data_IF_141039268853
#
_entry.id   IF_141039268853
#
_cell.length_a   1.000
_cell.length_b   1.000
_cell.length_c   1.000
_cell.angle_alpha   90.00
_cell.angle_beta   90.00
_cell.angle_gamma   90.00
#
_symmetry.space_group_name_H-M   'P 1'
#
loop_
_entity.id
_entity.type
_entity.pdbx_description
1 polymer ?
#
# COMPACT_ATOMS: atom_id res chain seq x y z
N UNK A 1 10.99 6.74 -5.64
CA UNK A 1 12.19 6.96 -4.41
C UNK A 1 12.18 7.37 -3.22
N UNK A 2 10.92 7.88 -2.93
CA UNK A 2 10.88 8.32 -1.58
C UNK A 2 10.66 6.97 -0.57
N UNK A 3 9.58 5.74 -0.74
CA UNK A 3 8.99 4.66 -0.59
C UNK A 3 10.23 3.76 -0.46
N UNK A 4 10.62 3.70 -1.77
CA UNK A 4 12.38 3.00 -1.84
C UNK A 4 13.00 3.35 -0.88
N UNK A 5 13.53 4.45 -0.66
CA UNK A 5 14.35 4.53 0.36
C UNK A 5 13.72 4.24 1.82
N UNK A 6 12.49 4.85 2.28
CA UNK A 6 11.96 4.37 3.27
C UNK A 6 11.76 2.53 4.06
N UNK A 7 11.57 2.08 2.86
CA UNK A 7 12.11 0.47 3.08
C UNK A 7 13.35 -0.05 2.94
N UNK A 8 14.41 0.47 2.27
CA UNK A 8 15.72 0.38 2.47
C UNK A 8 16.08 0.94 3.75
N UNK A 9 15.88 1.98 4.75
CA UNK A 9 15.75 2.44 5.80
C UNK A 9 15.56 1.35 6.82
N UNK A 10 13.95 1.15 6.94
CA UNK A 10 13.68 0.03 7.59
C UNK A 10 14.59 -1.21 7.67
N UNK A 11 14.93 -1.78 6.62
CA UNK A 11 15.79 -2.98 6.64
C UNK A 11 17.41 -3.06 7.01
N UNK A 12 17.86 -1.48 7.13
CA UNK A 12 18.84 -1.61 7.84
C UNK A 12 19.00 -1.21 9.48
N UNK A 13 17.67 -0.67 9.80
CA UNK A 13 17.24 -0.63 11.17
C UNK A 13 18.21 -1.76 11.95
N UNK A 14 18.96 -1.93 13.16
CA UNK A 14 19.06 -3.05 14.15
C UNK A 14 17.66 -3.52 14.70
N UNK A 15 17.19 -4.41 14.80
CA UNK A 15 16.28 -5.24 15.65
C UNK A 15 16.15 -4.79 16.79
N UNK A 16 14.87 -3.54 17.14
CA UNK A 16 14.62 -3.04 18.49
C UNK A 16 14.27 -4.63 19.37
N UNK A 17 14.74 -4.95 20.59
CA UNK A 17 14.22 -6.12 21.14
C UNK A 17 12.80 -6.44 21.11
N UNK A 18 11.81 -5.24 20.71
CA UNK A 18 10.61 -5.76 20.29
C UNK A 18 10.09 -4.44 19.27
N UNK A 19 10.24 -5.24 17.83
CA UNK A 19 9.48 -4.20 16.47
C UNK A 19 7.86 -4.29 16.83
N UNK A 20 7.42 -3.96 18.11
CA UNK A 20 5.52 -4.23 17.74
C UNK A 20 5.04 -3.95 16.48
N UNK A 21 5.41 -3.51 15.56
CA UNK A 21 5.00 -3.09 14.22
C UNK A 21 6.38 -2.86 13.02
N UNK A 22 5.95 -3.46 11.96
CA UNK A 22 6.51 -3.47 10.72
C UNK A 22 5.36 -2.79 9.68
N UNK A 23 6.06 -2.13 8.70
CA UNK A 23 4.72 -1.35 7.62
C UNK A 23 5.25 -2.15 6.36
N UNK A 24 4.16 -2.78 5.67
CA UNK A 24 4.56 -2.98 4.35
C UNK A 24 4.11 -2.20 3.17
N UNK A 25 5.49 -2.15 3.04
CA UNK A 25 5.99 -0.91 2.18
C UNK A 25 5.76 -1.75 0.61
N UNK A 26 5.13 -2.78 0.48
CA UNK A 26 5.19 -3.28 -0.85
C UNK A 26 3.29 -3.49 -1.24
N UNK A 27 2.82 -3.86 -0.13
CA UNK A 27 1.37 -3.57 -0.32
C UNK A 27 0.65 -1.77 -0.44
N UNK A 28 1.71 -0.97 -0.11
CA UNK A 28 0.84 0.34 -0.23
C UNK A 28 1.57 1.15 -1.62
N UNK A 29 2.70 0.35 -2.15
CA UNK A 29 3.06 0.39 -3.56
C UNK A 29 1.68 -0.20 -4.41
N UNK A 30 1.33 -1.34 -3.91
CA UNK A 30 -0.07 -2.18 -5.09
C UNK A 30 -0.69 -1.36 -4.67
N UNK A 31 -1.16 -0.71 -3.86
CA UNK A 31 -2.70 0.27 -3.08
C UNK A 31 -2.50 2.12 -3.81
N UNK A 32 -1.00 2.23 -3.71
CA UNK A 32 -0.95 3.10 -4.88
C UNK A 32 -1.27 3.88 -6.33
N UNK A 33 -0.78 2.06 -6.74
CA UNK A 33 -1.04 1.84 -8.59
C UNK A 33 -2.58 1.91 -8.35
N UNK A 34 -3.21 1.25 -7.65
CA UNK A 34 -4.49 0.86 -7.94
C UNK A 34 -5.12 2.16 -7.94
N UNK A 35 -4.50 3.13 -6.58
CA UNK A 35 -5.55 4.13 -6.85
C UNK A 35 -5.26 5.40 -7.71
N UNK A 36 -3.77 5.37 -8.14
CA UNK A 36 -3.98 6.09 -9.80
C UNK A 36 -4.30 5.49 -10.74
N UNK A 37 -4.64 4.07 -11.08
CA UNK A 37 -5.67 4.01 -12.01
C UNK A 37 -6.73 4.31 -12.15
N UNK A 38 -7.46 3.95 -10.86
CA UNK A 38 -8.96 4.80 -10.53
C UNK A 38 -9.01 5.62 -11.01
N UNK A 39 -7.97 7.31 -10.56
CA UNK A 39 -7.98 8.05 -10.89
C UNK A 39 -7.56 8.44 -12.47
N UNK A 40 -7.15 8.27 -13.31
CA UNK A 40 -6.55 8.47 -14.67
C UNK A 40 -8.05 7.14 -15.11
N UNK A 41 -8.46 6.59 -14.51
CA UNK A 41 -9.51 5.96 -15.25
C UNK A 41 -11.00 6.93 -14.91
N UNK A 42 -10.67 7.93 -13.75
CA UNK A 42 -11.98 8.88 -13.23
C UNK A 42 -12.05 10.18 -14.47
N UNK A 43 -10.86 10.90 -14.58
CA UNK A 43 -10.46 11.70 -15.58
C UNK A 43 -10.17 11.65 -16.52
N UNK A 44 -10.32 10.29 -16.81
CA UNK A 44 -10.15 9.84 -18.52
C UNK A 44 -11.37 8.69 -18.75
N UNK A 45 -12.77 9.26 -18.68
CA UNK A 45 -13.66 8.33 -18.82
C UNK A 45 -13.69 8.24 -20.08
N UNK A 46 -13.68 6.62 -20.71
CA UNK A 46 -14.61 6.02 -21.86
C UNK A 46 -15.97 6.55 -21.51
N UNK A 47 -16.48 6.92 -22.11
CA UNK A 47 -18.07 6.73 -21.74
C UNK A 47 -18.91 4.62 -21.86
N UNK A 48 -17.99 4.75 -20.16
CA UNK A 48 -19.12 3.29 -19.52
C UNK A 48 -19.85 3.29 -18.55
N UNK A 49 -20.73 2.58 -18.44
CA UNK A 49 -21.50 2.74 -16.71
C UNK A 49 -20.28 2.45 -15.69
N UNK A 50 -20.99 3.07 -14.43
CA UNK A 50 -20.02 3.17 -13.43
C UNK A 50 -20.04 1.85 -12.71
N UNK A 51 -18.60 0.85 -12.62
CA UNK A 51 -18.25 0.01 -12.09
C UNK A 51 -18.44 -0.17 -10.53
N UNK A 52 -18.93 -1.02 -9.63
CA UNK A 52 -18.87 -1.30 -8.73
C UNK A 52 -17.55 -1.32 -7.74
N UNK A 53 -17.35 0.12 -6.99
CA UNK A 53 -16.33 -0.09 -6.50
C UNK A 53 -15.71 -1.83 -5.40
N UNK A 54 -14.60 -1.87 -5.62
CA UNK A 54 -14.14 -2.98 -4.71
C UNK A 54 -13.92 -2.67 -3.44
N UNK A 55 -14.00 -3.24 -2.15
CA UNK A 55 -13.64 -2.87 -1.56
C UNK A 55 -12.23 -3.17 -1.10
N UNK A 56 -11.39 -1.86 -0.37
CA UNK A 56 -9.87 -1.73 -0.08
C UNK A 56 -9.78 -2.03 1.45
N UNK A 57 -9.64 -3.69 1.49
CA UNK A 57 -8.85 -4.05 2.77
C UNK A 57 -8.07 -3.05 3.45
N UNK A 58 -8.91 -2.14 4.29
CA UNK A 58 -8.02 -1.38 5.23
C UNK A 58 -7.01 -2.02 6.13
N UNK A 59 -6.58 -3.43 6.39
CA UNK A 59 -5.70 -4.03 7.38
C UNK A 59 -4.42 -4.19 7.05
N UNK A 60 -3.56 -2.54 7.36
CA UNK A 60 -2.43 -2.44 6.90
C UNK A 60 -1.36 -3.03 7.64
N UNK A 61 -1.86 -3.31 8.44
CA UNK A 61 -0.89 -4.30 9.84
C UNK A 61 -1.00 -5.32 10.10
N UNK A 62 -0.08 -6.31 9.59
CA UNK A 62 -0.05 -7.61 9.94
C UNK A 62 0.53 -7.83 11.29
N UNK A 63 -0.60 -7.92 12.06
CA UNK A 63 -0.13 -9.08 13.51
C UNK A 63 0.75 -10.64 13.40
N UNK A 64 1.28 -10.62 13.91
CA UNK A 64 1.84 -12.64 13.85
C UNK A 64 1.68 -13.39 15.21
N UNK A 65 0.42 -13.69 14.94
CA UNK A 65 0.45 -15.07 16.21
C UNK A 65 1.49 -15.88 15.94
N UNK A 66 1.73 -16.36 17.35
CA UNK A 66 2.50 -17.49 16.84
C UNK A 66 1.78 -18.62 17.23
#
# INVERSE_FOLDING_TARGET
>A
MALERASIAEKQSAPSEHPRYHFDYSRIRADLHTLKAGIDRYLSPSRDQPRVPVPLSGDYRQEHPQ
#
